data_IF_379536572514
#
_entry.id   IF_379536572514
#
_cell.length_a   1.000
_cell.length_b   1.000
_cell.length_c   1.000
_cell.angle_alpha   90.00
_cell.angle_beta   90.00
_cell.angle_gamma   90.00
#
_symmetry.space_group_name_H-M   'P 1'
#
loop_
_entity.id
_entity.type
_entity.pdbx_description
1 polymer ?
#
# COMPACT_ATOMS: atom_id res chain seq x y z
N UNK A 1 12.05 -24.95 37.89
CA UNK A 1 11.63 -23.73 37.70
C UNK A 1 11.68 -23.20 36.10
N UNK A 2 10.25 -23.64 35.64
CA UNK A 2 10.37 -23.05 34.58
C UNK A 2 10.17 -21.98 34.09
N UNK A 3 11.30 -21.61 32.79
CA UNK A 3 11.30 -20.11 32.83
C UNK A 3 10.33 -19.99 31.67
N UNK A 4 9.85 -19.00 31.83
CA UNK A 4 8.62 -18.59 30.74
C UNK A 4 9.22 -17.56 29.87
N UNK A 5 8.93 -18.14 28.57
CA UNK A 5 9.77 -17.82 27.58
C UNK A 5 8.90 -16.82 27.43
N UNK A 6 8.92 -15.55 27.65
CA UNK A 6 8.14 -14.04 27.18
C UNK A 6 7.82 -14.02 25.65
N UNK A 7 6.81 -14.27 25.13
CA UNK A 7 6.30 -14.24 23.96
C UNK A 7 6.61 -12.63 23.52
N UNK A 8 7.67 -12.30 22.89
CA UNK A 8 7.33 -10.81 22.79
C UNK A 8 5.89 -10.36 22.01
N UNK A 9 5.89 -9.09 22.10
CA UNK A 9 4.44 -8.64 21.66
C UNK A 9 4.14 -8.36 20.32
N UNK A 10 3.16 -8.37 19.80
CA UNK A 10 2.83 -8.22 18.48
C UNK A 10 3.10 -6.96 17.44
N UNK A 11 2.91 -5.64 18.68
CA UNK A 11 3.39 -4.35 18.79
C UNK A 11 5.17 -4.26 18.45
N UNK A 12 5.72 -4.95 19.08
CA UNK A 12 7.24 -5.18 18.86
C UNK A 12 8.13 -5.49 17.64
N UNK A 13 7.05 -6.37 17.29
CA UNK A 13 8.03 -7.02 15.82
C UNK A 13 7.70 -5.60 14.47
N UNK A 14 6.80 -4.92 14.74
CA UNK A 14 6.46 -3.69 13.57
C UNK A 14 7.22 -2.77 14.04
N UNK A 15 7.22 -2.25 15.46
CA UNK A 15 8.68 -1.26 15.97
C UNK A 15 9.92 -1.75 15.40
N UNK A 16 10.29 -2.59 15.62
CA UNK A 16 11.70 -2.94 15.29
C UNK A 16 11.63 -2.65 13.62
N UNK A 17 10.55 -3.19 12.59
CA UNK A 17 10.86 -2.96 11.52
C UNK A 17 10.86 -1.81 11.04
N UNK A 18 10.02 -0.52 11.57
CA UNK A 18 10.25 0.63 11.27
C UNK A 18 11.47 1.12 11.64
N UNK A 19 11.90 1.10 12.80
CA UNK A 19 12.96 1.73 13.04
C UNK A 19 14.29 1.22 12.35
N UNK A 20 14.49 -0.24 11.92
CA UNK A 20 15.48 -0.63 11.38
C UNK A 20 14.92 -0.01 9.31
N UNK A 21 14.30 0.28 9.16
CA UNK A 21 14.03 1.12 7.91
C UNK A 21 13.90 2.72 7.77
N UNK A 22 13.80 3.19 8.81
CA UNK A 22 13.82 4.73 9.14
C UNK A 22 15.16 5.09 8.52
N UNK A 23 16.16 4.71 8.41
CA UNK A 23 17.38 5.01 8.08
C UNK A 23 17.80 4.37 6.71
N UNK A 24 17.71 5.27 5.85
CA UNK A 24 16.97 5.62 4.48
C UNK A 24 18.86 4.56 3.41
N UNK A 25 19.54 4.25 4.26
CA UNK A 25 20.64 3.00 3.67
C UNK A 25 20.01 1.77 3.60
N UNK A 26 19.36 1.76 4.84
CA UNK A 26 18.67 0.19 4.96
C UNK A 26 17.90 0.10 4.07
N UNK A 27 16.85 0.95 4.11
CA UNK A 27 15.38 0.88 3.25
C UNK A 27 16.11 1.25 2.07
N UNK A 28 17.16 1.77 1.65
CA UNK A 28 17.43 1.29 0.08
C UNK A 28 18.05 0.32 -0.30
N UNK A 29 18.63 -0.35 0.63
CA UNK A 29 18.87 -1.72 0.53
C UNK A 29 17.54 -2.70 0.17
N UNK A 30 17.24 -2.65 1.09
CA UNK A 30 15.55 -3.40 1.01
C UNK A 30 15.09 -2.87 -0.20
N UNK A 31 15.05 -1.82 -0.67
CA UNK A 31 14.05 -1.43 -2.20
C UNK A 31 14.64 -2.18 -3.16
N UNK A 32 15.95 -2.33 -3.19
CA UNK A 32 17.25 -2.64 -4.19
C UNK A 32 16.67 -4.27 -4.52
N UNK A 33 16.80 -4.72 -2.96
CA UNK A 33 16.56 -6.25 -2.84
C UNK A 33 15.27 -6.59 -3.64
N UNK A 34 14.13 -5.58 -3.24
CA UNK A 34 12.65 -6.11 -3.54
C UNK A 34 12.28 -6.34 -5.15
N UNK A 35 13.29 -4.88 -5.58
CA UNK A 35 12.71 -4.27 -6.70
C UNK A 35 13.53 -4.97 -7.78
N UNK A 36 14.92 -5.30 -7.84
CA UNK A 36 16.17 -5.81 -8.21
C UNK A 36 16.69 -4.65 -8.54
N UNK A 37 16.55 -3.47 -8.69
CA UNK A 37 16.91 -2.34 -8.33
C UNK A 37 18.29 -1.99 -7.76
N UNK A 38 18.85 -1.16 -8.83
CA UNK A 38 20.77 -0.84 -7.74
C UNK A 38 21.46 0.64 -7.72
N UNK A 39 19.91 1.19 -6.71
CA UNK A 39 20.24 2.67 -6.63
C UNK A 39 21.57 2.47 -5.43
N UNK A 40 22.07 3.39 -5.71
CA UNK A 40 23.29 3.85 -4.64
C UNK A 40 23.32 4.86 -3.50
N UNK A 41 21.89 5.84 -3.74
CA UNK A 41 22.16 7.25 -3.42
C UNK A 41 20.76 6.96 -2.37
N UNK A 42 20.95 6.80 -1.13
CA UNK A 42 19.93 7.44 -0.36
C UNK A 42 19.07 8.68 -0.18
N UNK A 43 19.74 9.47 -0.88
CA UNK A 43 18.93 10.70 -0.78
C UNK A 43 18.05 10.50 -1.78
N UNK A 44 17.93 9.89 -2.57
CA UNK A 44 16.75 9.38 -3.61
C UNK A 44 15.29 9.13 -3.13
N UNK A 45 15.22 8.70 -1.96
CA UNK A 45 14.42 8.33 -1.18
C UNK A 45 14.00 9.46 -0.38
N UNK A 46 12.41 9.62 -0.47
CA UNK A 46 11.79 10.41 0.53
C UNK A 46 11.01 9.49 1.70
N UNK A 47 11.30 10.05 2.71
CA UNK A 47 10.12 9.14 3.43
C UNK A 47 8.70 9.83 3.82
N UNK A 48 7.80 9.44 3.80
CA UNK A 48 6.46 10.32 3.87
C UNK A 48 5.23 8.99 4.88
N UNK A 49 6.20 8.37 6.23
CA UNK A 49 4.99 7.65 6.65
C UNK A 49 4.25 8.51 7.25
N UNK A 50 2.65 7.60 7.54
CA UNK A 50 2.03 8.32 8.33
C UNK A 50 2.17 8.43 9.88
N UNK A 51 2.70 8.94 10.37
CA UNK A 51 3.25 9.16 11.48
C UNK A 51 1.64 9.45 12.72
N UNK A 52 0.93 10.10 12.54
CA UNK A 52 -0.46 10.63 13.25
C UNK A 52 -1.66 10.81 12.22
N UNK A 53 -2.29 9.43 11.74
CA UNK A 53 -3.67 9.50 11.19
C UNK A 53 -4.55 9.79 12.45
N UNK A 54 -4.79 11.15 12.85
CA UNK A 54 -5.59 11.45 13.90
C UNK A 54 -6.78 10.97 13.96
N UNK A 55 -7.38 10.16 12.95
CA UNK A 55 -8.87 9.84 12.74
C UNK A 55 -9.20 8.82 13.16
N UNK A 56 -8.15 7.34 12.84
CA UNK A 56 -8.67 5.84 13.01
C UNK A 56 -7.41 5.32 13.37
N UNK A 57 -6.45 5.96 14.31
CA UNK A 57 -5.38 5.14 14.93
C UNK A 57 -4.64 4.27 13.86
N UNK A 58 -4.68 4.42 12.46
CA UNK A 58 -4.15 3.77 11.34
C UNK A 58 -2.54 4.43 11.50
N UNK A 59 -1.66 3.39 11.42
CA UNK A 59 -0.83 4.09 11.29
C UNK A 59 0.25 2.66 10.30
N UNK A 60 0.70 3.16 8.95
CA UNK A 60 1.58 2.24 7.94
C UNK A 60 2.85 2.07 8.53
N UNK A 61 3.18 0.88 8.74
CA UNK A 61 4.58 0.55 9.09
C UNK A 61 6.12 1.59 8.43
N UNK A 62 5.92 1.77 7.05
CA UNK A 62 6.76 2.60 6.01
C UNK A 62 6.01 2.91 5.07
N UNK A 63 6.16 4.22 4.59
CA UNK A 63 6.23 4.94 3.13
C UNK A 63 7.25 5.68 2.66
N UNK A 64 7.24 5.66 1.43
CA UNK A 64 8.83 6.54 0.77
C UNK A 64 8.45 6.92 -0.82
N UNK A 65 8.49 7.69 -1.38
CA UNK A 65 8.88 7.89 -2.64
C UNK A 65 10.61 7.72 -3.45
N UNK A 66 10.44 6.55 -4.72
CA UNK A 66 11.38 6.92 -4.87
C UNK A 66 11.36 6.34 -6.27
N UNK A 67 12.21 7.69 -7.56
CA UNK A 67 11.21 7.81 -8.88
C UNK A 67 10.35 7.29 -9.40
N UNK A 68 9.37 8.39 -9.06
CA UNK A 68 7.95 8.68 -8.68
C UNK A 68 6.68 7.85 -8.42
N UNK A 69 7.39 6.90 -7.55
CA UNK A 69 6.86 5.68 -6.72
C UNK A 69 6.80 5.38 -5.67
N UNK A 70 5.14 5.27 -5.07
CA UNK A 70 5.14 5.90 -3.89
C UNK A 70 4.55 4.32 -3.34
N UNK A 71 5.98 3.27 -2.43
CA UNK A 71 6.17 2.53 -1.76
C UNK A 71 5.41 2.35 -0.55
N UNK A 72 4.76 0.98 -0.44
CA UNK A 72 4.24 1.29 1.02
C UNK A 72 4.95 -0.05 1.43
N UNK A 73 5.53 -0.17 2.68
CA UNK A 73 5.71 -1.66 3.12
C UNK A 73 5.16 -1.89 4.48
N UNK A 74 4.62 -3.13 4.51
CA UNK A 74 3.86 -3.40 5.71
C UNK A 74 4.42 -4.56 6.27
N UNK A 75 4.58 -5.03 7.59
CA UNK A 75 5.10 -6.26 8.31
C UNK A 75 4.32 -6.60 9.06
N UNK A 76 3.72 -7.86 8.42
CA UNK A 76 2.85 -8.82 9.56
C UNK A 76 3.27 -9.95 10.32
N UNK A 77 3.01 -9.87 11.59
CA UNK A 77 2.63 -11.12 12.16
C UNK A 77 1.63 -11.85 11.89
N UNK A 78 0.41 -11.89 12.25
CA UNK A 78 -0.21 -12.84 11.99
C UNK A 78 -1.17 -12.44 10.93
N UNK A 79 -1.56 -13.07 9.93
CA UNK A 79 -2.00 -12.79 8.32
C UNK A 79 -3.63 -11.89 8.43
N UNK A 80 -3.07 -10.91 7.89
CA UNK A 80 -4.72 -10.44 7.75
C UNK A 80 -5.21 -10.38 6.22
N UNK A 81 -6.34 -10.80 5.56
CA UNK A 81 -7.30 -10.61 4.67
C UNK A 81 -7.44 -9.24 3.91
N UNK A 82 -7.90 -7.88 5.57
CA UNK A 82 -7.96 -6.90 4.93
C UNK A 82 -6.91 -5.93 4.46
N UNK A 83 -5.82 -6.76 4.47
CA UNK A 83 -4.73 -5.46 4.26
C UNK A 83 -5.01 -4.36 2.48
N UNK A 84 -5.74 -5.13 2.11
CA UNK A 84 -5.78 -4.48 0.83
C UNK A 84 -6.98 -2.95 1.17
N UNK A 85 -8.26 -3.41 2.18
CA UNK A 85 -8.37 -2.17 2.48
C UNK A 85 -8.00 -1.13 2.92
N UNK A 86 -7.05 -1.66 4.20
CA UNK A 86 -6.25 -1.25 4.56
C UNK A 86 -5.24 0.10 3.90
N UNK A 87 -4.68 -0.58 3.18
CA UNK A 87 -3.67 0.58 2.09
C UNK A 87 -4.72 1.39 1.13
N UNK A 88 -5.78 1.00 1.34
CA UNK A 88 -6.48 1.83 0.29
C UNK A 88 -6.43 3.53 1.12
N UNK A 89 -6.97 2.93 2.67
CA UNK A 89 -7.03 4.34 3.49
C UNK A 89 -5.98 4.34 3.58
N UNK A 90 -4.60 3.93 4.01
CA UNK A 90 -3.74 4.74 3.68
C UNK A 90 -2.86 5.83 2.00
N UNK A 91 -3.51 5.06 1.63
CA UNK A 91 -3.00 6.13 0.60
C UNK A 91 -3.92 6.81 -0.06
N UNK A 92 -5.26 6.90 0.66
CA UNK A 92 -6.44 7.93 0.40
C UNK A 92 -5.65 9.05 1.31
N UNK A 93 -5.60 8.92 2.35
CA UNK A 93 -4.41 9.80 3.07
C UNK A 93 -3.62 10.36 2.80
N UNK A 94 -2.64 9.86 2.42
CA UNK A 94 -1.29 10.00 1.72
C UNK A 94 -1.76 10.88 0.59
N UNK A 95 -2.32 10.94 -0.32
CA UNK A 95 -2.60 11.69 -1.49
C UNK A 95 -3.42 13.07 -1.25
N UNK A 96 -4.52 12.73 -0.44
CA UNK A 96 -5.07 13.65 0.52
C UNK A 96 -4.29 14.95 1.09
N UNK A 97 -2.97 14.34 1.37
CA UNK A 97 -1.74 15.34 2.20
C UNK A 97 -0.82 15.59 1.21
N UNK A 98 -0.56 14.99 0.34
CA UNK A 98 0.21 15.31 -1.43
C UNK A 98 -0.54 16.24 -1.81
N UNK A 99 -1.85 16.36 -2.14
CA UNK A 99 -2.65 17.41 -3.05
C UNK A 99 -3.64 18.00 -2.29
N UNK A 100 -3.39 18.54 -1.25
CA UNK A 100 -4.11 19.49 -0.51
C UNK A 100 -4.31 21.23 -0.88
N UNK A 101 -2.96 21.40 -1.89
CA UNK A 101 -2.97 22.49 -2.42
C UNK A 101 -3.37 22.71 -4.08
N UNK A 102 -3.82 21.28 -3.81
CA UNK A 102 -4.44 21.12 -5.71
C UNK A 102 -5.59 21.27 -5.85
N UNK A 103 -5.55 22.05 -6.85
CA UNK A 103 -7.72 22.16 -7.50
C UNK A 103 -7.99 20.63 -7.79
N UNK A 104 -8.83 19.91 -7.39
CA UNK A 104 -9.07 18.58 -7.69
C UNK A 104 -10.04 18.53 -9.13
N UNK A 105 -10.87 19.65 -8.73
CA UNK A 105 -12.08 20.17 -9.51
C UNK A 105 -11.85 20.77 -11.19
N UNK A 106 -10.39 21.26 -11.09
CA UNK A 106 -9.91 22.00 -11.84
C UNK A 106 -9.80 20.81 -13.38
N UNK A 107 -9.19 21.50 -14.80
CA UNK A 107 -9.26 20.92 -15.75
C UNK A 107 -8.01 19.87 -16.42
N UNK A 108 -7.01 20.30 -15.32
CA UNK A 108 -5.32 19.79 -15.62
C UNK A 108 -5.40 18.92 -14.86
N UNK A 109 -4.97 17.92 -15.16
CA UNK A 109 -4.35 16.22 -14.59
C UNK A 109 -3.72 16.42 -13.46
N UNK A 110 -3.94 15.98 -11.95
CA UNK A 110 -2.77 15.95 -10.76
C UNK A 110 -1.96 14.66 -11.01
N UNK A 111 -0.62 14.99 -11.01
CA UNK A 111 0.09 14.09 -11.33
C UNK A 111 0.69 13.24 -9.63
N UNK A 112 0.18 12.21 -9.91
CA UNK A 112 0.38 11.33 -8.80
C UNK A 112 1.58 10.18 -8.90
N UNK A 113 2.36 9.79 -8.25
CA UNK A 113 3.45 8.91 -8.00
C UNK A 113 2.05 7.73 -8.16
N UNK A 114 3.02 6.83 -9.20
CA UNK A 114 2.93 5.33 -8.91
C UNK A 114 2.93 4.40 -8.13
N UNK A 115 1.93 3.78 -7.83
CA UNK A 115 1.43 2.91 -6.28
C UNK A 115 2.19 1.47 -6.00
N UNK A 116 2.92 0.92 -5.06
CA UNK A 116 3.64 -0.58 -4.86
C UNK A 116 3.34 -1.04 -3.07
N UNK A 117 2.63 -2.04 -3.09
CA UNK A 117 2.50 -2.02 -1.79
C UNK A 117 3.62 -3.70 -1.38
N UNK A 118 4.36 -3.79 -0.10
CA UNK A 118 4.49 -4.66 -0.40
C UNK A 118 4.32 -5.16 1.17
N UNK A 119 3.89 -6.67 1.58
CA UNK A 119 4.12 -7.34 2.65
C UNK A 119 4.82 -8.20 3.05
N UNK A 120 5.71 -7.71 4.28
CA UNK A 120 6.56 -8.77 4.65
C UNK A 120 5.92 -9.86 6.03
N UNK A 121 5.46 -10.73 5.62
CA UNK A 121 5.28 -11.86 7.08
C UNK A 121 6.00 -12.65 7.37
N UNK A 122 5.93 -12.95 8.39
CA UNK A 122 6.71 -13.91 9.60
C UNK A 122 6.20 -14.10 10.62
N UNK A 123 4.85 -14.59 10.72
CA UNK A 123 3.71 -15.39 11.51
C UNK A 123 3.99 -16.47 11.60
N UNK A 124 3.54 -17.34 12.50
CA UNK A 124 3.80 -18.55 12.90
C UNK A 124 2.65 -19.77 11.78
N UNK A 125 1.76 -19.13 11.48
CA UNK A 125 0.88 -19.60 10.38
C UNK A 125 1.34 -19.89 9.00
N UNK A 126 1.65 -20.66 8.79
CA UNK A 126 1.81 -21.20 7.23
C UNK A 126 1.16 -21.00 6.05
N UNK A 127 2.04 -19.51 5.27
CA UNK A 127 1.78 -19.02 3.78
C UNK A 127 2.11 -19.43 2.99
N UNK A 128 2.06 -19.31 1.95
CA UNK A 128 2.74 -19.82 0.40
C UNK A 128 3.88 -18.81 0.35
N UNK A 129 5.09 -18.87 -0.27
CA UNK A 129 5.91 -17.71 -0.32
C UNK A 129 5.99 -16.61 -1.02
N UNK A 130 4.59 -16.89 -1.84
CA UNK A 130 4.51 -15.32 -2.51
C UNK A 130 2.90 -15.39 -2.69
N UNK A 131 2.52 -14.80 -1.92
CA UNK A 131 0.31 -14.95 -2.16
C UNK A 131 0.17 -13.15 -2.63
N UNK A 132 -0.68 -12.66 -3.39
CA UNK A 132 -1.10 -11.46 -3.68
C UNK A 132 -3.02 -11.60 -3.39
N UNK A 133 -2.62 -10.22 -2.21
CA UNK A 133 -4.14 -9.92 -2.18
C UNK A 133 -4.84 -8.40 -3.01
N UNK A 134 -5.68 -8.87 -3.02
CA UNK A 134 -6.76 -7.82 -4.11
C UNK A 134 -7.82 -7.23 -3.04
N UNK A 135 -8.25 -5.90 -3.43
CA UNK A 135 -9.11 -5.54 -2.72
C UNK A 135 -10.54 -6.17 -2.92
N UNK A 136 -10.64 -6.26 -4.52
CA UNK A 136 -12.06 -6.90 -5.03
C UNK A 136 -12.47 -8.38 -4.48
N UNK A 137 -10.94 -8.71 -3.35
CA UNK A 137 -11.34 -10.47 -2.57
C UNK A 137 -12.47 -9.97 -1.37
N UNK A 138 -12.09 -8.93 -0.95
CA UNK A 138 -13.15 -8.38 -0.27
C UNK A 138 -14.73 -8.10 -0.13
N UNK A 139 -14.90 -7.63 -1.44
CA UNK A 139 -16.18 -7.18 -2.10
C UNK A 139 -17.21 -8.27 -1.67
N UNK A 140 -18.29 -8.13 -1.48
CA UNK A 140 -19.37 -8.94 -1.22
C UNK A 140 -20.18 -9.55 -2.45
N UNK A 141 -20.37 -8.98 -3.38
CA UNK A 141 -20.35 -9.48 -5.18
C UNK A 141 -19.16 -9.25 -5.60
N UNK A 142 -18.74 -10.24 -6.62
CA UNK A 142 -17.74 -10.40 -7.12
C UNK A 142 -18.21 -10.31 -8.66
N UNK A 143 -18.13 -9.61 -9.42
CA UNK A 143 -18.90 -8.93 -10.71
C UNK A 143 -17.67 -9.05 -11.42
N UNK A 144 -17.97 -10.35 -12.39
CA UNK A 144 -16.77 -10.55 -13.67
C UNK A 144 -16.41 -9.35 -14.28
N UNK A 145 -15.48 -8.63 -14.63
CA UNK A 145 -15.34 -7.54 -15.40
C UNK A 145 -16.18 -7.66 -16.77
N UNK A 146 -16.61 -6.55 -16.57
CA UNK A 146 -17.63 -6.10 -17.80
C UNK A 146 -16.94 -5.98 -18.65
N UNK A 147 -16.37 -6.58 -19.69
CA UNK A 147 -15.65 -6.61 -20.48
C UNK A 147 -15.87 -5.34 -21.59
N UNK A 148 -15.22 -4.43 -22.19
CA UNK A 148 -15.52 -3.31 -22.82
C UNK A 148 -16.68 -3.44 -24.08
N UNK A 149 -17.04 -4.48 -24.27
CA UNK A 149 -17.74 -4.52 -25.46
C UNK A 149 -19.26 -4.23 -24.86
N UNK A 150 -19.54 -4.93 -23.52
CA UNK A 150 -20.57 -4.38 -23.33
C UNK A 150 -21.24 -2.70 -22.81
N UNK A 151 -20.34 -2.22 -22.72
CA UNK A 151 -20.57 -1.26 -22.18
C UNK A 151 -20.18 -0.12 -23.66
N UNK A 152 -20.03 -0.59 -24.34
CA UNK A 152 -20.03 0.04 -25.71
C UNK A 152 -21.03 -0.01 -26.23
N UNK A 153 -21.70 -1.33 -26.13
CA UNK A 153 -23.32 -1.70 -26.94
C UNK A 153 -24.04 -1.24 -25.45
N UNK A 154 -24.46 -0.97 -24.44
CA UNK A 154 -24.98 -0.04 -23.64
C UNK A 154 -25.02 1.57 -24.23
N UNK A 155 -23.83 2.39 -24.92
CA UNK A 155 -23.75 3.22 -25.03
C UNK A 155 -24.34 3.42 -26.42
N UNK A 156 -23.75 2.57 -27.67
CA UNK A 156 -25.01 2.50 -28.62
C UNK A 156 -26.29 1.95 -28.95
N UNK A 157 -26.86 1.90 -28.21
CA UNK A 157 -28.14 1.51 -28.06
C UNK A 157 -28.96 3.01 -27.10
N UNK A 158 -28.58 3.51 -25.97
CA UNK A 158 -28.92 4.11 -26.06
C UNK A 158 -28.71 5.71 -26.83
N UNK A 159 -28.17 5.78 -27.58
CA UNK A 159 -27.78 6.71 -28.60
C UNK A 159 -28.85 6.71 -30.04
N UNK A 160 -29.40 5.72 -30.54
CA UNK A 160 -30.39 5.10 -31.40
C UNK A 160 -31.68 5.92 -30.63
N UNK A 161 -31.88 5.74 -29.06
CA UNK A 161 -33.26 5.81 -28.76
C UNK A 161 -33.23 7.48 -28.44
N UNK A 162 -31.66 7.92 -28.51
CA UNK A 162 -32.01 9.66 -28.67
C UNK A 162 -32.26 10.89 -29.81
N UNK A 163 -32.46 9.84 -30.79
CA UNK A 163 -32.84 10.24 -32.16
C UNK A 163 -34.48 10.38 -32.54
#
# INVERSE_FOLDING_TARGET
MKTRETIPSRTYKATVFAMLFQDKEHLLELYNAVSGKHYTDPEMLEINTLENAIYMAMKNDLSFIIDARLSLYEHQSPYSPNLPFRFLLYIANLFSSMTKDANLYGTKPIELPSLRFIVFYNGLEEQPDRKILRLSDLYTIKEECIREGILKEFLEKNRAEAK
#
